data_IF_140896740757
#
_entry.id   IF_140896740757
#
_cell.length_a   1.000
_cell.length_b   1.000
_cell.length_c   1.000
_cell.angle_alpha   90.00
_cell.angle_beta   90.00
_cell.angle_gamma   90.00
#
_symmetry.space_group_name_H-M   'P 1'
#
loop_
_entity.id
_entity.type
_entity.pdbx_description
1 polymer ?
#
# COMPACT_ATOMS: atom_id res chain seq x y z
N UNK A 1 -24.87 22.08 26.33
CA UNK A 1 -24.00 21.85 27.55
C UNK A 1 -22.84 21.51 27.64
N UNK A 2 -21.79 22.12 28.11
CA UNK A 2 -20.43 21.73 28.50
C UNK A 2 -19.86 21.67 30.14
N UNK A 3 -19.09 20.52 30.03
CA UNK A 3 -18.76 20.09 31.41
C UNK A 3 -17.08 19.99 31.68
N UNK A 4 -16.77 21.01 32.19
CA UNK A 4 -15.18 21.21 32.75
C UNK A 4 -14.54 20.84 34.29
N UNK A 5 -13.32 19.63 33.74
CA UNK A 5 -12.77 19.05 34.98
C UNK A 5 -11.30 19.02 35.18
N UNK A 6 -11.09 19.19 36.33
CA UNK A 6 -9.94 19.73 36.65
C UNK A 6 -9.26 18.56 37.56
N UNK A 7 -8.56 17.50 37.13
CA UNK A 7 -7.29 16.17 37.47
C UNK A 7 -6.60 17.17 38.71
N UNK A 8 -6.69 16.42 40.17
CA UNK A 8 -6.08 16.76 41.23
C UNK A 8 -4.73 17.27 40.54
N UNK A 9 -3.80 16.82 39.49
CA UNK A 9 -2.69 17.61 39.02
C UNK A 9 -2.63 18.49 38.18
N UNK A 10 -4.41 19.31 38.33
CA UNK A 10 -4.53 20.60 37.28
C UNK A 10 -5.05 20.51 36.08
N UNK A 11 -4.54 19.49 35.07
CA UNK A 11 -4.49 19.45 34.00
C UNK A 11 -6.93 19.28 33.71
N UNK A 12 -6.82 20.10 32.62
CA UNK A 12 -7.92 20.14 32.58
C UNK A 12 -8.99 19.22 31.33
N UNK A 13 -10.08 18.75 31.32
CA UNK A 13 -10.80 17.68 30.61
C UNK A 13 -12.26 18.39 30.71
N UNK A 14 -12.65 18.25 29.16
CA UNK A 14 -13.72 19.30 29.02
C UNK A 14 -14.92 17.81 27.90
N UNK A 15 -15.96 17.97 28.53
CA UNK A 15 -16.85 17.49 27.27
C UNK A 15 -18.28 18.43 27.47
N UNK A 16 -18.86 18.40 25.73
CA UNK A 16 -20.00 19.29 25.95
C UNK A 16 -20.93 19.27 24.76
N UNK A 17 -21.74 19.04 24.09
CA UNK A 17 -22.80 18.66 22.98
C UNK A 17 -23.16 20.02 22.74
N UNK A 18 -23.30 20.74 21.59
CA UNK A 18 -22.82 19.75 20.00
C UNK A 18 -21.19 19.89 20.52
N UNK A 19 -20.83 20.58 21.00
CA UNK A 19 -19.12 20.60 21.45
C UNK A 19 -18.75 21.61 22.21
N UNK A 20 -17.96 21.94 22.82
CA UNK A 20 -17.67 22.49 23.70
C UNK A 20 -17.29 23.88 23.62
N UNK A 21 -16.86 23.88 22.68
CA UNK A 21 -16.20 25.42 21.33
C UNK A 21 -17.68 25.88 21.59
N UNK A 22 -18.87 25.17 20.45
CA UNK A 22 -20.18 25.79 20.55
C UNK A 22 -20.86 25.97 21.15
N UNK A 23 -20.23 25.90 22.60
CA UNK A 23 -21.13 26.52 24.20
C UNK A 23 -20.38 27.50 24.75
N UNK A 24 -18.95 27.52 24.32
CA UNK A 24 -18.17 28.97 24.76
C UNK A 24 -18.38 30.01 24.07
N UNK A 25 -18.80 29.65 22.29
CA UNK A 25 -19.51 30.90 21.50
C UNK A 25 -20.35 31.02 22.02
N UNK A 26 -21.51 30.67 22.78
CA UNK A 26 -22.55 31.24 22.92
C UNK A 26 -22.87 31.59 24.49
N UNK A 27 -21.81 31.10 25.12
CA UNK A 27 -21.14 31.70 26.49
C UNK A 27 -20.96 33.20 26.60
N UNK A 28 -19.66 33.51 25.32
CA UNK A 28 -19.17 34.64 24.89
C UNK A 28 -19.97 35.58 24.06
N UNK A 29 -21.06 35.09 23.45
CA UNK A 29 -21.94 36.09 22.93
C UNK A 29 -23.45 35.86 23.28
N UNK A 30 -24.11 36.75 24.15
CA UNK A 30 -25.26 35.93 24.72
C UNK A 30 -26.26 36.20 23.57
N UNK A 31 -26.35 37.54 22.48
CA UNK A 31 -27.15 38.21 22.29
C UNK A 31 -27.35 37.40 20.61
N UNK A 32 -26.71 36.41 20.85
CA UNK A 32 -26.73 35.13 19.56
C UNK A 32 -27.49 34.81 19.61
N UNK A 33 -28.34 34.96 20.55
CA UNK A 33 -29.23 33.52 20.93
C UNK A 33 -30.68 33.77 20.38
N UNK A 34 -30.73 33.98 18.67
CA UNK A 34 -31.57 33.48 17.96
C UNK A 34 -31.91 32.08 17.79
N UNK A 35 -33.52 31.27 18.17
CA UNK A 35 -33.82 30.05 17.79
C UNK A 35 -33.63 30.09 16.52
N UNK A 36 -32.25 29.18 15.85
CA UNK A 36 -31.78 28.86 14.87
C UNK A 36 -31.57 27.77 14.82
N UNK A 37 -32.82 26.92 15.29
CA UNK A 37 -32.19 25.36 15.40
C UNK A 37 -32.64 24.60 13.95
N UNK A 38 -33.15 25.99 12.89
CA UNK A 38 -33.64 25.32 11.82
C UNK A 38 -32.60 25.99 10.70
N UNK A 39 -31.86 27.53 10.59
CA UNK A 39 -30.61 27.58 10.03
C UNK A 39 -29.52 26.55 10.11
N UNK A 40 -29.00 26.12 10.97
CA UNK A 40 -28.00 25.25 11.02
C UNK A 40 -28.12 24.40 10.38
N UNK A 41 -29.37 23.77 10.29
CA UNK A 41 -29.94 22.89 9.91
C UNK A 41 -29.51 22.80 8.69
N UNK A 42 -30.09 23.65 7.82
CA UNK A 42 -30.17 23.90 6.29
C UNK A 42 -28.90 23.86 5.91
N UNK A 43 -27.76 24.94 6.61
CA UNK A 43 -26.06 25.19 5.78
C UNK A 43 -25.24 23.62 6.58
N UNK A 44 -25.42 22.96 7.58
CA UNK A 44 -24.99 22.14 7.56
C UNK A 44 -25.17 20.59 6.51
N UNK A 45 -26.92 20.64 6.45
CA UNK A 45 -27.09 19.85 5.76
C UNK A 45 -26.65 19.63 3.93
N UNK A 46 -26.49 20.89 3.64
CA UNK A 46 -25.60 21.22 1.84
C UNK A 46 -24.34 21.43 2.43
N UNK A 47 -23.61 21.56 3.36
CA UNK A 47 -21.90 21.09 3.75
C UNK A 47 -22.18 19.83 3.24
N UNK A 48 -23.15 18.55 4.12
CA UNK A 48 -22.61 17.12 3.83
C UNK A 48 -23.02 16.27 3.22
N UNK A 49 -23.82 17.18 2.49
CA UNK A 49 -24.82 16.14 0.99
C UNK A 49 -23.19 17.02 -0.26
N UNK A 50 -22.76 18.28 -0.20
CA UNK A 50 -20.96 18.03 -0.38
C UNK A 50 -19.83 17.53 -0.78
N UNK A 51 -19.52 17.16 1.12
CA UNK A 51 -18.71 16.68 1.43
C UNK A 51 -19.02 15.17 0.77
N UNK A 52 -19.96 14.59 1.15
CA UNK A 52 -20.52 12.89 0.61
C UNK A 52 -20.08 13.02 -0.93
N UNK A 53 -20.42 13.65 -1.78
CA UNK A 53 -20.47 13.76 -3.17
C UNK A 53 -18.88 13.60 -3.20
N UNK A 54 -17.95 14.93 -3.02
CA UNK A 54 -16.87 15.05 -3.14
C UNK A 54 -16.20 13.31 -2.86
N UNK A 55 -16.51 12.94 -1.33
CA UNK A 55 -15.89 11.66 -1.23
C UNK A 55 -15.97 10.50 -2.08
N UNK A 56 -17.30 10.65 -2.52
CA UNK A 56 -18.05 9.57 -3.66
C UNK A 56 -17.03 9.56 -4.59
N UNK A 57 -16.83 11.01 -5.93
CA UNK A 57 -16.37 10.95 -6.49
C UNK A 57 -14.36 10.45 -6.33
N UNK A 58 -13.98 10.92 -5.05
CA UNK A 58 -12.78 10.79 -4.98
C UNK A 58 -12.15 9.35 -4.38
N UNK A 59 -13.58 8.34 -4.63
CA UNK A 59 -13.25 6.91 -4.30
C UNK A 59 -13.39 6.37 -5.53
N UNK A 60 -14.63 6.49 -6.47
CA UNK A 60 -14.81 6.46 -7.82
C UNK A 60 -13.86 5.99 -8.45
N UNK A 61 -12.65 7.42 -8.70
CA UNK A 61 -11.34 7.76 -9.30
C UNK A 61 -10.22 6.70 -8.73
N UNK A 62 -10.14 6.39 -7.47
CA UNK A 62 -9.24 5.66 -6.98
C UNK A 62 -9.62 4.40 -7.18
N UNK A 63 -10.86 4.06 -7.27
CA UNK A 63 -11.32 2.25 -7.74
C UNK A 63 -11.05 2.34 -9.26
N UNK A 64 -11.14 2.93 -10.11
CA UNK A 64 -10.91 3.26 -11.83
C UNK A 64 -9.09 2.88 -11.60
N UNK A 65 -8.45 3.79 -10.88
CA UNK A 65 -6.72 3.42 -10.87
C UNK A 65 -6.46 1.84 -10.84
N UNK A 66 -6.82 1.87 -9.44
CA UNK A 66 -6.59 0.62 -8.81
C UNK A 66 -7.25 -0.59 -10.13
N UNK A 67 -8.41 -0.56 -10.90
CA UNK A 67 -9.00 -1.48 -11.54
C UNK A 67 -8.02 -1.21 -12.79
N UNK A 68 -7.39 -0.19 -13.48
CA UNK A 68 -6.88 -0.23 -14.61
C UNK A 68 -4.79 -0.24 -14.21
N UNK A 69 -4.61 -0.38 -12.95
CA UNK A 69 -3.32 -0.59 -12.57
C UNK A 69 -3.30 -2.19 -12.30
N UNK A 70 -4.55 -3.07 -11.43
CA UNK A 70 -4.52 -4.46 -11.72
C UNK A 70 -4.78 -4.99 -13.32
N UNK A 71 -5.18 -4.44 -14.27
CA UNK A 71 -5.69 -5.15 -15.60
C UNK A 71 -4.49 -4.93 -16.56
N UNK A 72 -3.84 -3.70 -16.04
CA UNK A 72 -1.91 -4.19 -16.43
C UNK A 72 -1.25 -5.13 -15.70
N UNK A 73 -1.53 -4.86 -15.06
CA UNK A 73 -0.42 -6.23 -14.17
C UNK A 73 -0.57 -7.58 -14.71
N UNK A 74 -2.14 -8.22 -14.39
CA UNK A 74 -2.65 -9.02 -14.90
C UNK A 74 -2.05 -9.20 -16.81
N UNK A 75 -2.52 -8.60 -17.68
CA UNK A 75 -1.91 -8.52 -19.01
C UNK A 75 -0.11 -8.25 -19.52
N UNK A 76 0.12 -7.75 -18.18
CA UNK A 76 1.82 -7.90 -18.59
C UNK A 76 2.19 -9.76 -17.53
N UNK A 77 1.46 -10.15 -16.87
CA UNK A 77 1.89 -11.39 -16.64
C UNK A 77 1.29 -12.73 -17.63
N UNK A 78 0.37 -12.25 -18.00
CA UNK A 78 0.15 -13.32 -19.23
C UNK A 78 0.97 -13.25 -20.87
N UNK A 79 1.38 -12.39 -20.47
CA UNK A 79 2.28 -11.78 -21.76
C UNK A 79 3.86 -12.62 -21.47
N UNK A 80 4.54 -12.61 -19.76
CA UNK A 80 5.23 -13.37 -19.93
C UNK A 80 4.91 -14.98 -19.64
N UNK A 81 4.21 -15.08 -19.41
CA UNK A 81 3.70 -16.63 -19.59
C UNK A 81 3.78 -17.17 -21.09
N UNK A 82 3.53 -16.24 -21.97
CA UNK A 82 3.20 -16.61 -23.42
C UNK A 82 4.65 -16.78 -23.80
N UNK A 83 6.05 -15.94 -23.36
CA UNK A 83 7.32 -15.76 -23.79
C UNK A 83 8.15 -17.27 -23.64
N UNK A 84 7.93 -17.25 -22.28
CA UNK A 84 8.49 -19.05 -21.70
C UNK A 84 7.80 -20.36 -22.73
N UNK A 85 7.11 -20.16 -23.60
CA UNK A 85 6.82 -21.30 -24.17
C UNK A 85 7.73 -21.23 -25.24
N UNK A 86 8.07 -20.44 -25.62
CA UNK A 86 9.11 -20.56 -26.70
C UNK A 86 10.36 -20.07 -26.90
N UNK A 87 10.96 -19.89 -25.17
CA UNK A 87 12.43 -19.92 -25.14
C UNK A 87 12.59 -21.71 -25.10
N UNK A 88 13.02 -22.52 -25.80
CA UNK A 88 13.48 -23.31 -26.04
C UNK A 88 14.64 -23.00 -26.14
N UNK A 89 15.59 -23.41 -24.46
CA UNK A 89 16.56 -23.03 -23.48
C UNK A 89 17.91 -23.75 -24.61
N UNK A 90 19.28 -23.37 -25.00
CA UNK A 90 20.11 -23.74 -25.79
C UNK A 90 20.71 -24.78 -24.76
N UNK A 91 20.22 -26.24 -24.96
CA UNK A 91 20.83 -27.00 -24.14
C UNK A 91 22.41 -26.80 -24.25
N UNK A 92 22.75 -26.80 -22.33
CA UNK A 92 24.07 -26.23 -22.17
C UNK A 92 24.75 -27.87 -22.06
N UNK A 93 25.36 -28.18 -23.54
CA UNK A 93 26.06 -29.48 -23.63
C UNK A 93 26.61 -29.93 -22.24
N UNK A 94 25.79 -30.73 -22.21
CA UNK A 94 26.45 -32.10 -21.07
C UNK A 94 27.61 -32.95 -21.51
N UNK A 95 28.75 -32.11 -21.19
CA UNK A 95 30.08 -32.55 -21.28
C UNK A 95 29.59 -34.46 -21.17
N UNK A 96 29.83 -35.30 -21.69
CA UNK A 96 30.04 -36.35 -21.91
C UNK A 96 30.67 -37.11 -21.13
N UNK A 97 30.32 -38.09 -20.30
CA UNK A 97 31.11 -38.49 -19.21
C UNK A 97 32.65 -38.94 -19.48
N UNK A 98 32.13 -39.82 -20.83
CA UNK A 98 33.64 -40.21 -21.78
C UNK A 98 34.60 -38.97 -21.88
N UNK A 99 34.41 -37.78 -21.99
CA UNK A 99 35.09 -36.95 -21.76
C UNK A 99 36.05 -36.14 -20.78
N UNK A 100 35.08 -36.15 -19.76
CA UNK A 100 35.64 -36.37 -18.47
C UNK A 100 36.81 -37.41 -17.91
N UNK A 101 36.12 -38.67 -18.20
CA UNK A 101 37.05 -39.77 -18.08
C UNK A 101 38.27 -39.63 -18.89
N UNK A 102 38.19 -38.99 -20.18
CA UNK A 102 39.48 -39.14 -20.71
C UNK A 102 40.68 -38.56 -20.46
N UNK A 103 40.37 -37.01 -20.07
CA UNK A 103 41.12 -36.11 -19.71
C UNK A 103 41.29 -36.63 -18.11
N UNK A 104 40.79 -37.20 -17.23
CA UNK A 104 41.25 -37.90 -16.20
C UNK A 104 42.53 -39.11 -16.35
N UNK A 105 42.08 -40.46 -17.80
CA UNK A 105 43.44 -40.85 -17.85
C UNK A 105 44.65 -40.33 -18.42
N UNK A 106 44.21 -38.82 -19.29
CA UNK A 106 45.34 -38.42 -19.26
C UNK A 106 46.38 -37.82 -18.34
N UNK A 107 45.78 -37.09 -17.03
CA UNK A 107 46.06 -36.73 -16.49
C UNK A 107 46.74 -37.88 -15.52
N UNK A 108 46.37 -39.10 -15.34
CA UNK A 108 47.04 -40.33 -14.60
C UNK A 108 48.14 -40.44 -15.53
N UNK A 109 48.40 -40.78 -16.72
CA UNK A 109 49.15 -41.24 -17.43
C UNK A 109 50.61 -40.46 -17.39
N UNK A 110 50.63 -38.93 -17.04
CA UNK A 110 50.87 -37.67 -17.01
C UNK A 110 51.92 -37.75 -15.57
N UNK A 111 50.89 -38.19 -14.93
CA UNK A 111 51.26 -38.37 -13.59
C UNK A 111 52.50 -39.71 -13.52
N UNK A 112 52.25 -40.89 -13.53
CA UNK A 112 52.73 -41.95 -13.81
C UNK A 112 54.32 -41.95 -14.29
N UNK A 113 54.40 -41.03 -15.92
CA UNK A 113 55.27 -40.68 -15.94
C UNK A 113 56.67 -39.84 -15.52
N UNK A 114 55.79 -39.07 -14.89
CA UNK A 114 56.69 -37.97 -14.09
C UNK A 114 56.96 -38.86 -12.97
N UNK A 115 56.47 -39.50 -12.34
CA UNK A 115 56.89 -40.27 -11.41
C UNK A 115 58.10 -41.40 -11.27
N UNK A 116 58.44 -41.92 -12.74
CA UNK A 116 59.32 -42.60 -13.66
C UNK A 116 60.85 -42.05 -14.06
N UNK A 117 60.64 -40.90 -13.89
CA UNK A 117 61.93 -39.68 -14.06
C UNK A 117 62.36 -39.20 -12.85
N UNK A 118 61.83 -39.81 -11.45
CA UNK A 118 62.67 -39.61 -10.29
C UNK A 118 63.21 -40.83 -9.63
#
# INVERSE_FOLDING_TARGET
>A
MAIILFSPSGKPFSFGHPSVGAVLDRFEHPQAVCPTVTQQAKTKGGTLVELNKQYADVLERLEAEKKWAKEQLDKRGMELLGLEASTSTPHAGAIDASVISQIAMILVEQMLVRSSQF
#
